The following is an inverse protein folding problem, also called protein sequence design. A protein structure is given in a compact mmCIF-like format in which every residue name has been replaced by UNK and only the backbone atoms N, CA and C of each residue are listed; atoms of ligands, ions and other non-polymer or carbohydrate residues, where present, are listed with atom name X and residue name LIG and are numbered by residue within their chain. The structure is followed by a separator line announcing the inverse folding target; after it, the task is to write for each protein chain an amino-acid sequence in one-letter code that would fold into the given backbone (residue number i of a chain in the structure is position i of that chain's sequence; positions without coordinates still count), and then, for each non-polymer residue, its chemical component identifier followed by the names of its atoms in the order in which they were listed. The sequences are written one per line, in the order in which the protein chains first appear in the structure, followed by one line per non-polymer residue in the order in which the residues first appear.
data_IF_362097962183
#
_entry.id   IF_362097962183
#
_cell.length_a   1.000
_cell.length_b   1.000
_cell.length_c   1.000
_cell.angle_alpha   90.00
_cell.angle_beta   90.00
_cell.angle_gamma   90.00
#
_symmetry.space_group_name_H-M   'P 1'
#
loop_
_entity.id
_entity.type
_entity.pdbx_description
1 polymer ?
#
# COMPACT_ATOMS: atom_id res chain seq x y z
N UNK A 1 -11.64 65.89 4.13
CA UNK A 1 -10.92 65.25 4.61
C UNK A 1 -11.79 64.18 4.52
N UNK A 2 -10.64 63.02 4.01
CA UNK A 2 -11.48 61.82 3.73
C UNK A 2 -10.47 60.86 4.60
N UNK A 3 -10.88 60.42 5.93
CA UNK A 3 -9.95 59.72 6.68
C UNK A 3 -9.18 58.49 6.15
N UNK A 4 -9.34 57.94 5.43
CA UNK A 4 -9.10 56.65 4.45
C UNK A 4 -8.01 57.07 3.28
N UNK A 5 -7.94 58.55 2.94
CA UNK A 5 -7.16 58.96 2.00
C UNK A 5 -5.59 58.82 2.13
N UNK A 6 -4.98 58.13 1.22
CA UNK A 6 -3.58 57.79 1.62
C UNK A 6 -2.69 59.31 1.33
N UNK A 7 -3.00 60.31 0.66
CA UNK A 7 -2.40 61.60 0.32
C UNK A 7 -2.91 62.43 1.74
N UNK A 8 -4.30 62.16 2.36
CA UNK A 8 -4.54 62.83 3.75
C UNK A 8 -3.79 62.86 4.75
N UNK A 9 -3.08 61.35 4.78
CA UNK A 9 -2.78 60.94 6.02
C UNK A 9 -1.13 61.66 6.02
N UNK A 10 -0.40 61.08 4.36
CA UNK A 10 1.07 61.84 4.04
C UNK A 10 0.88 63.15 4.55
N UNK A 11 -0.11 63.59 3.78
CA UNK A 11 0.16 65.59 3.99
C UNK A 11 -0.10 65.43 5.72
N UNK A 12 -0.97 65.47 5.94
CA UNK A 12 -1.07 65.51 7.85
C UNK A 12 -0.24 65.31 8.67
N UNK A 13 0.95 63.97 8.12
CA UNK A 13 2.39 63.50 8.91
C UNK A 13 3.46 64.91 8.95
N UNK A 14 3.55 65.04 7.50
CA UNK A 14 4.60 65.89 7.02
C UNK A 14 4.22 66.96 7.98
N UNK A 15 2.74 67.69 7.45
CA UNK A 15 2.86 68.90 7.94
C UNK A 15 2.85 69.06 9.64
N UNK A 16 2.24 68.45 10.07
CA UNK A 16 2.27 68.38 11.08
C UNK A 16 3.66 68.19 11.86
N UNK A 17 4.54 67.24 11.49
CA UNK A 17 5.92 67.61 11.49
C UNK A 17 6.85 68.58 11.29
N UNK A 18 6.69 69.45 10.53
CA UNK A 18 6.89 70.78 10.20
C UNK A 18 6.12 72.17 10.19
N UNK A 19 4.53 72.07 10.71
CA UNK A 19 4.32 73.03 11.67
C UNK A 19 3.49 73.28 12.46
N UNK A 20 3.07 72.64 13.93
CA UNK A 20 2.32 72.45 14.15
C UNK A 20 0.87 72.02 14.36
N UNK A 21 0.29 71.88 15.50
CA UNK A 21 -1.12 70.80 15.39
C UNK A 21 -1.74 71.97 14.71
N UNK A 22 -2.14 73.25 14.80
CA UNK A 22 -2.96 74.65 14.67
C UNK A 22 -2.46 75.78 13.55
N UNK A 23 -1.45 75.34 13.21
CA UNK A 23 -1.17 76.18 12.02
C UNK A 23 -0.85 76.05 10.50
N UNK A 24 -1.71 74.56 10.43
CA UNK A 24 -2.00 74.89 8.98
C UNK A 24 -3.55 74.04 8.65
N UNK A 25 -4.32 73.95 7.58
CA UNK A 25 -5.36 73.22 6.96
C UNK A 25 -4.90 73.21 5.88
N UNK A 26 -5.57 71.96 5.48
CA UNK A 26 -5.57 71.49 4.21
C UNK A 26 -7.38 70.80 3.74
N UNK A 27 -7.22 70.95 2.67
CA UNK A 27 -8.46 70.14 1.46
C UNK A 27 -8.11 70.01 0.66
N UNK A 28 -8.27 68.45 0.44
CA UNK A 28 -8.26 67.47 -1.27
C UNK A 28 -9.40 67.49 -1.81
N UNK A 29 -10.42 67.97 -1.03
CA UNK A 29 -11.82 67.72 -2.01
C UNK A 29 -12.27 68.67 -2.70
N UNK A 30 -12.63 69.48 -2.37
CA UNK A 30 -13.06 71.21 -3.09
C UNK A 30 -12.85 71.05 -4.10
N UNK A 31 -11.08 70.51 -4.44
CA UNK A 31 -10.49 70.61 -6.13
C UNK A 31 -10.48 69.44 -6.70
N UNK A 32 -10.57 68.74 -7.74
CA UNK A 32 -10.56 67.59 -8.61
C UNK A 32 -9.32 67.30 -8.57
N UNK A 33 -8.27 68.18 -9.10
CA UNK A 33 -6.55 68.18 -9.23
C UNK A 33 -5.58 68.87 -8.79
N UNK A 34 -6.37 69.66 -7.72
CA UNK A 34 -5.08 70.52 -6.60
C UNK A 34 -6.17 70.36 -5.10
N UNK A 35 -4.85 70.85 -4.14
CA UNK A 35 -4.97 70.26 -3.11
C UNK A 35 -4.69 72.19 -2.20
N UNK A 36 -5.98 72.34 -1.62
CA UNK A 36 -6.37 73.64 -1.02
C UNK A 36 -5.26 73.45 0.56
N UNK A 37 -4.53 74.07 0.28
CA UNK A 37 -3.04 74.10 1.43
C UNK A 37 -3.23 75.76 2.33
N UNK A 38 -3.72 75.59 3.06
CA UNK A 38 -3.64 77.10 4.15
C UNK A 38 -2.46 76.98 5.50
N UNK A 39 -1.42 77.88 5.51
CA UNK A 39 -0.44 77.77 6.63
C UNK A 39 -0.81 79.30 7.06
N UNK A 40 -1.33 79.14 7.97
CA UNK A 40 -1.06 80.83 9.18
C UNK A 40 0.10 81.34 9.54
N UNK A 41 0.25 82.66 9.15
CA UNK A 41 1.42 83.30 9.67
C UNK A 41 0.88 84.67 9.78
N UNK A 42 1.19 84.73 11.03
CA UNK A 42 1.27 86.06 11.62
C UNK A 42 -0.76 86.02 11.76
N UNK A 43 -1.25 87.57 11.45
CA UNK A 43 -2.44 87.87 11.41
C UNK A 43 -3.55 87.22 10.26
N UNK A 44 -2.56 86.69 9.26
CA UNK A 44 -3.37 85.58 8.16
C UNK A 44 -2.85 84.38 7.63
N UNK A 45 -3.51 84.37 6.33
CA UNK A 45 -3.45 82.43 6.18
C UNK A 45 -2.63 82.61 4.82
N UNK A 46 -1.53 81.90 4.19
CA UNK A 46 -0.69 81.67 3.09
C UNK A 46 -1.90 80.55 2.38
N UNK A 47 -2.93 80.85 1.04
CA UNK A 47 -3.14 79.66 0.31
C UNK A 47 -2.34 79.69 -0.57
N UNK A 48 -1.84 77.89 -0.53
CA UNK A 48 -1.30 77.31 -1.87
C UNK A 48 -2.14 76.55 -2.40
N UNK A 49 -2.07 76.57 -3.64
CA UNK A 49 -2.92 75.53 -4.63
C UNK A 49 -2.08 74.71 -5.00
N UNK A 50 -2.01 73.31 -4.61
CA UNK A 50 -0.64 72.26 -4.92
C UNK A 50 -1.41 70.88 -5.77
N UNK A 51 -0.43 71.08 -7.30
CA UNK A 51 -1.19 69.68 -7.34
C UNK A 51 -1.07 68.52 -6.80
N UNK A 52 -2.16 67.30 -7.11
CA UNK A 52 -2.51 66.23 -6.39
C UNK A 52 -1.19 65.14 -6.82
N UNK A 53 -1.11 65.14 -7.85
CA UNK A 53 0.04 64.54 -9.05
C UNK A 53 1.68 64.88 -8.19
N UNK A 54 2.02 66.19 -7.69
CA UNK A 54 3.31 66.65 -6.80
C UNK A 54 3.10 65.58 -4.99
N UNK A 55 2.09 65.38 -5.02
CA UNK A 55 1.99 64.66 -3.44
C UNK A 55 1.57 63.26 -3.16
N UNK A 56 1.00 63.09 -4.23
CA UNK A 56 0.54 61.57 -4.57
C UNK A 56 1.97 60.55 -5.41
N UNK A 57 2.85 60.60 -4.72
CA UNK A 57 3.87 59.62 -5.84
C UNK A 57 3.29 58.13 -6.20
N UNK A 58 2.41 58.11 -7.13
CA UNK A 58 2.16 56.75 -7.71
C UNK A 58 2.83 55.71 -8.27
N UNK A 59 4.24 56.28 -8.84
CA UNK A 59 5.81 55.66 -8.73
C UNK A 59 5.69 54.57 -7.64
N UNK A 60 5.79 54.90 -6.27
CA UNK A 60 5.68 53.42 -5.24
C UNK A 60 4.80 52.76 -5.84
N UNK A 61 3.63 52.58 -5.46
CA UNK A 61 2.66 51.70 -5.99
C UNK A 61 2.82 50.58 -7.60
N UNK A 62 3.00 51.85 -8.49
CA UNK A 62 3.20 51.10 -9.89
C UNK A 62 4.75 50.43 -10.21
N UNK A 63 6.00 51.06 -9.05
CA UNK A 63 7.07 49.70 -8.42
C UNK A 63 6.56 48.86 -8.02
N UNK A 64 5.38 49.00 -6.85
CA UNK A 64 5.46 47.75 -6.06
C UNK A 64 4.69 46.41 -7.17
N UNK A 65 3.63 47.10 -8.01
CA UNK A 65 2.85 45.86 -8.79
C UNK A 65 3.85 45.36 -9.73
N UNK A 66 4.93 46.60 -10.70
CA UNK A 66 5.91 45.62 -11.50
C UNK A 66 6.92 44.57 -10.71
N UNK A 67 7.12 44.78 -9.49
CA UNK A 67 7.99 43.24 -8.97
C UNK A 67 6.88 42.27 -8.74
N UNK A 68 5.52 42.68 -7.38
CA UNK A 68 4.91 41.75 -7.38
C UNK A 68 4.54 40.81 -8.35
N UNK A 69 3.73 41.30 -9.28
CA UNK A 69 3.44 40.97 -10.49
C UNK A 69 3.88 39.68 -11.21
N UNK A 70 4.73 40.02 -11.69
CA UNK A 70 6.30 39.21 -12.39
C UNK A 70 6.69 38.06 -11.33
N UNK A 71 6.94 38.17 -10.32
CA UNK A 71 7.28 37.33 -9.21
C UNK A 71 6.40 36.29 -8.57
N UNK A 72 5.32 36.72 -8.20
CA UNK A 72 3.60 35.83 -8.23
C UNK A 72 3.43 35.16 -9.66
N UNK A 73 3.73 35.21 -11.13
CA UNK A 73 3.70 34.74 -12.13
C UNK A 73 5.12 33.38 -12.17
N UNK A 74 6.18 33.80 -11.54
CA UNK A 74 7.45 33.02 -11.90
C UNK A 74 7.01 32.23 -10.75
N UNK A 75 6.23 32.23 -9.51
CA UNK A 75 6.10 30.96 -8.33
C UNK A 75 5.44 30.14 -8.88
N UNK A 76 4.10 30.65 -9.88
CA UNK A 76 2.61 29.84 -10.36
C UNK A 76 3.90 29.00 -10.98
N UNK A 77 4.51 29.40 -12.66
CA UNK A 77 5.45 28.65 -13.47
C UNK A 77 6.00 27.89 -12.54
N UNK A 78 7.19 28.09 -12.01
CA UNK A 78 7.83 27.33 -11.58
C UNK A 78 6.91 26.13 -10.41
N UNK A 79 6.17 26.51 -9.90
CA UNK A 79 5.08 25.70 -9.16
C UNK A 79 4.70 24.42 -9.95
N UNK A 80 3.77 24.78 -11.08
CA UNK A 80 3.74 24.14 -12.44
C UNK A 80 4.51 23.26 -12.91
N UNK A 81 5.65 23.63 -13.19
CA UNK A 81 7.63 23.09 -13.49
C UNK A 81 7.21 22.13 -12.73
N UNK A 82 7.79 22.13 -11.72
CA UNK A 82 8.08 21.30 -10.32
C UNK A 82 7.02 20.27 -9.97
N UNK A 83 6.22 20.73 -10.23
CA UNK A 83 4.80 19.33 -10.42
C UNK A 83 4.78 18.59 -11.51
N UNK A 84 5.14 18.90 -12.72
CA UNK A 84 5.24 18.30 -13.84
C UNK A 84 6.05 17.39 -13.90
N UNK A 85 7.76 17.68 -13.69
CA UNK A 85 8.72 17.13 -13.27
C UNK A 85 8.62 15.79 -12.17
N UNK A 86 8.55 15.95 -10.75
CA UNK A 86 7.76 14.85 -10.03
C UNK A 86 6.77 14.44 -10.41
N UNK A 87 5.74 14.40 -11.00
CA UNK A 87 4.79 13.38 -10.99
C UNK A 87 5.42 12.36 -11.93
N UNK A 88 5.94 11.92 -12.92
CA UNK A 88 6.95 10.61 -13.95
C UNK A 88 7.51 10.17 -12.54
N UNK A 89 8.20 10.66 -11.49
CA UNK A 89 8.94 9.97 -10.67
C UNK A 89 8.31 9.19 -9.71
N UNK A 90 7.28 9.75 -9.17
CA UNK A 90 6.19 9.28 -8.37
C UNK A 90 5.71 8.28 -9.18
N UNK A 91 4.83 8.35 -9.92
CA UNK A 91 4.36 7.17 -11.15
C UNK A 91 5.60 6.39 -10.95
N UNK A 92 6.99 6.51 -11.41
CA UNK A 92 7.80 5.18 -11.37
C UNK A 92 7.99 4.34 -10.07
N UNK A 93 7.67 5.48 -9.10
CA UNK A 93 8.00 4.31 -7.73
C UNK A 93 6.69 3.56 -7.09
N UNK A 94 5.55 4.73 -7.37
CA UNK A 94 4.35 4.01 -7.37
C UNK A 94 4.30 2.44 -7.81
N UNK A 95 4.73 2.48 -9.46
CA UNK A 95 4.78 0.97 -10.15
C UNK A 95 5.85 0.22 -9.67
N UNK A 96 6.96 0.78 -9.40
CA UNK A 96 8.11 -0.32 -8.74
C UNK A 96 7.29 -0.96 -7.41
N UNK A 97 6.69 0.03 -6.69
CA UNK A 97 5.82 -0.59 -5.11
C UNK A 97 4.82 -1.79 -5.77
N UNK A 98 4.27 -1.02 -6.33
CA UNK A 98 2.98 -2.23 -7.12
C UNK A 98 3.72 -3.67 -7.20
N UNK A 99 4.33 -3.59 -8.44
CA UNK A 99 4.93 -4.93 -9.03
C UNK A 99 5.61 -5.61 -7.97
N UNK A 100 6.62 -4.75 -7.19
CA UNK A 100 7.59 -5.35 -5.62
C UNK A 100 6.08 -6.13 -4.85
N UNK A 101 4.64 -5.50 -4.43
CA UNK A 101 3.79 -6.72 -3.63
C UNK A 101 2.99 -7.47 -4.52
N UNK A 102 3.54 -7.64 -5.72
CA UNK A 102 3.00 -9.09 -7.36
C UNK A 102 2.03 -8.64 -7.75
N UNK A 103 1.35 -6.86 -7.60
CA UNK A 103 0.44 -6.52 -8.40
C UNK A 103 0.61 -7.01 -10.12
N UNK A 104 -0.43 -7.18 -10.86
CA UNK A 104 -0.05 -6.65 -12.31
C UNK A 104 -0.10 -5.29 -12.68
N UNK A 105 0.71 -5.13 -13.15
CA UNK A 105 1.00 -3.93 -14.03
C UNK A 105 0.67 -3.98 -15.19
N UNK A 106 -0.67 -3.76 -15.94
CA UNK A 106 -1.04 -4.35 -17.04
C UNK A 106 -0.29 -2.75 -18.56
N UNK A 107 -0.49 -1.17 -17.74
CA UNK A 107 -0.02 -0.53 -18.79
C UNK A 107 1.28 0.37 -17.88
N UNK A 108 2.54 0.20 -17.94
CA UNK A 108 3.00 1.23 -17.28
C UNK A 108 4.15 2.29 -18.66
N UNK A 109 3.77 3.37 -18.62
CA UNK A 109 3.89 4.28 -19.81
C UNK A 109 5.03 5.02 -19.21
N UNK A 110 6.27 4.85 -19.86
CA UNK A 110 6.90 5.93 -19.16
C UNK A 110 6.98 7.15 -19.76
N UNK A 111 7.24 8.47 -18.78
CA UNK A 111 6.48 9.92 -18.41
C UNK A 111 8.04 10.55 -18.66
N UNK A 112 7.89 11.91 -18.64
CA UNK A 112 8.76 13.10 -18.60
C UNK A 112 10.05 13.12 -18.99
N UNK A 113 11.20 13.73 -17.98
CA UNK A 113 12.28 14.10 -18.51
C UNK A 113 13.31 13.01 -19.55
N UNK A 114 13.99 13.21 -20.21
CA UNK A 114 14.73 12.09 -20.90
C UNK A 114 14.91 11.07 -19.96
N UNK A 115 15.92 11.15 -18.63
CA UNK A 115 16.46 10.45 -18.01
C UNK A 115 15.16 9.45 -17.11
N UNK A 116 14.35 10.18 -16.32
CA UNK A 116 13.31 9.63 -16.16
C UNK A 116 12.33 8.77 -16.75
N UNK A 117 12.45 8.75 -18.15
CA UNK A 117 11.95 8.20 -18.93
C UNK A 117 12.71 6.99 -19.91
N UNK A 118 14.00 7.14 -19.39
CA UNK A 118 14.85 5.65 -19.51
C UNK A 118 15.00 5.28 -18.45
N UNK A 119 14.93 5.33 -17.19
CA UNK A 119 14.75 4.61 -16.40
C UNK A 119 13.64 3.97 -16.18
N UNK A 120 12.09 5.06 -16.67
CA UNK A 120 10.94 3.85 -16.56
C UNK A 120 10.94 2.92 -17.94
N UNK A 121 12.06 2.92 -19.10
CA UNK A 121 11.90 1.77 -19.87
C UNK A 121 12.55 1.09 -19.62
N UNK A 122 13.86 1.28 -18.91
CA UNK A 122 14.64 -0.02 -17.99
C UNK A 122 14.05 -0.68 -16.96
N UNK A 123 13.39 -0.01 -16.30
CA UNK A 123 12.33 -0.83 -15.59
C UNK A 123 11.21 -1.63 -15.74
N UNK A 124 10.62 -0.96 -16.99
CA UNK A 124 9.56 -1.90 -17.59
C UNK A 124 10.13 -2.95 -18.48
N UNK A 125 11.14 -2.87 -18.84
CA UNK A 125 12.47 -3.92 -19.71
C UNK A 125 12.81 -4.80 -17.93
N UNK A 126 13.00 -4.78 -16.75
CA UNK A 126 13.34 -5.71 -15.65
C UNK A 126 12.12 -6.20 -15.37
N UNK A 127 10.73 -5.52 -15.64
CA UNK A 127 9.74 -6.37 -14.96
C UNK A 127 9.00 -7.05 -15.86
N UNK A 128 9.07 -7.17 -17.25
CA UNK A 128 8.95 -7.69 -18.39
C UNK A 128 9.63 -9.01 -18.43
N UNK A 129 10.88 -8.86 -18.18
CA UNK A 129 12.11 -10.22 -17.90
C UNK A 129 11.56 -11.05 -17.01
N UNK A 130 11.43 -10.30 -15.66
CA UNK A 130 10.84 -10.93 -14.50
C UNK A 130 9.57 -11.89 -14.59
N UNK A 131 8.82 -11.58 -15.26
CA UNK A 131 7.66 -11.73 -15.61
C UNK A 131 7.57 -13.26 -16.23
N UNK A 132 8.33 -12.91 -17.74
CA UNK A 132 9.02 -13.74 -18.57
C UNK A 132 9.58 -15.45 -17.78
N UNK A 133 10.46 -14.69 -16.59
CA UNK A 133 11.10 -16.02 -16.41
C UNK A 133 10.06 -16.65 -15.19
N UNK A 134 9.53 -16.24 -14.41
CA UNK A 134 8.17 -16.27 -13.89
C UNK A 134 7.30 -17.49 -14.45
N UNK A 135 6.81 -16.79 -15.18
CA UNK A 135 6.08 -17.85 -16.52
C UNK A 135 6.94 -19.36 -16.97
N UNK A 136 8.29 -19.21 -17.44
CA UNK A 136 8.92 -20.27 -18.26
C UNK A 136 9.37 -21.18 -17.04
N UNK A 137 9.39 -20.60 -15.72
CA UNK A 137 9.46 -21.61 -14.64
C UNK A 137 8.07 -22.46 -13.90
N UNK A 138 6.96 -21.84 -14.30
CA UNK A 138 5.85 -22.06 -13.82
C UNK A 138 5.10 -23.20 -14.92
N UNK A 139 5.65 -23.00 -16.32
CA UNK A 139 5.26 -24.12 -17.55
C UNK A 139 6.37 -24.50 -17.52
N UNK A 140 7.64 -24.46 -16.78
CA UNK A 140 8.24 -26.09 -17.34
C UNK A 140 7.99 -27.25 -15.94
N UNK A 141 7.71 -25.99 -14.93
CA UNK A 141 6.69 -27.28 -13.28
C UNK A 141 6.04 -27.88 -13.55
N UNK A 142 4.79 -27.38 -14.25
CA UNK A 142 4.20 -27.86 -14.75
C UNK A 142 3.83 -29.32 -15.99
N UNK A 143 4.91 -28.81 -16.94
CA UNK A 143 5.17 -29.86 -17.61
C UNK A 143 5.95 -31.36 -17.04
N UNK A 144 7.01 -31.04 -16.07
CA UNK A 144 7.72 -31.65 -15.39
C UNK A 144 6.31 -33.05 -14.70
N UNK A 145 5.58 -31.64 -14.01
CA UNK A 145 4.80 -32.95 -12.75
C UNK A 145 3.85 -33.41 -13.89
N UNK A 146 3.50 -33.22 -15.02
CA UNK A 146 2.65 -34.08 -16.10
C UNK A 146 3.26 -34.99 -16.48
N UNK A 147 4.71 -35.23 -16.86
CA UNK A 147 5.28 -36.02 -16.97
C UNK A 147 6.03 -36.99 -16.18
N UNK A 148 6.23 -36.30 -14.81
CA UNK A 148 6.04 -37.70 -13.19
C UNK A 148 4.22 -38.29 -13.04
N UNK A 149 3.58 -37.57 -13.52
CA UNK A 149 2.52 -38.06 -13.16
C UNK A 149 2.16 -39.66 -13.78
N UNK A 150 2.33 -39.56 -15.18
CA UNK A 150 2.52 -40.85 -16.05
C UNK A 150 3.40 -41.87 -15.11
N UNK A 151 4.34 -42.15 -14.80
CA UNK A 151 5.16 -43.40 -14.48
C UNK A 151 4.75 -43.38 -12.76
N UNK A 152 4.05 -42.49 -12.26
CA UNK A 152 3.31 -42.94 -10.56
C UNK A 152 2.33 -43.76 -11.03
N UNK A 153 1.13 -42.94 -12.25
CA UNK A 153 0.15 -44.16 -12.61
C UNK A 153 0.22 -45.32 -12.77
N UNK A 154 1.48 -45.62 -13.85
CA UNK A 154 2.27 -47.05 -14.43
C UNK A 154 2.59 -47.81 -13.16
N UNK A 155 3.16 -46.92 -11.86
CA UNK A 155 3.78 -47.84 -10.97
C UNK A 155 2.16 -48.17 -10.12
N UNK A 156 1.23 -47.21 -9.78
CA UNK A 156 -0.14 -48.21 -9.21
C UNK A 156 -0.86 -49.36 -10.41
N UNK A 157 -0.43 -49.27 -11.39
CA UNK A 157 -1.00 -50.22 -12.41
C UNK A 157 -0.35 -51.16 -12.38
N UNK A 158 0.67 -51.45 -12.20
CA UNK A 158 1.72 -52.60 -11.84
C UNK A 158 1.49 -53.37 -10.42
N UNK A 159 1.04 -52.97 -9.11
CA UNK A 159 1.36 -52.81 -7.66
C UNK A 159 -0.59 -53.72 -7.80
N UNK A 160 -1.46 -53.56 -8.73
CA UNK A 160 -2.71 -54.31 -8.88
C UNK A 160 -2.44 -55.44 -9.69
N UNK A 161 -1.45 -55.94 -9.90
CA UNK A 161 -0.78 -57.51 -10.14
C UNK A 161 -0.29 -58.07 -9.38
N UNK A 162 0.12 -57.34 -8.05
CA UNK A 162 0.93 -57.92 -6.55
C UNK A 162 0.27 -58.78 -6.02
N UNK A 163 0.03 -59.79 -5.58
CA UNK A 163 -0.49 -60.65 -4.67
C UNK A 163 -1.08 -60.07 -3.53
N UNK A 164 0.51 -59.92 -2.59
CA UNK A 164 0.73 -59.32 -1.51
C UNK A 164 0.29 -57.91 -1.07
N UNK A 165 -0.82 -58.10 -0.77
CA UNK A 165 -1.92 -56.97 -0.28
C UNK A 165 -1.31 -55.80 0.75
N UNK A 166 -0.04 -56.45 1.94
CA UNK A 166 0.40 -55.34 3.09
C UNK A 166 1.30 -55.04 2.17
N UNK A 167 2.32 -55.20 0.64
CA UNK A 167 3.09 -54.87 0.31
C UNK A 167 2.53 -53.86 -0.42
N UNK A 168 1.52 -54.10 -1.13
CA UNK A 168 0.53 -53.41 -2.19
C UNK A 168 -0.04 -52.15 -1.66
N UNK A 169 -0.52 -52.19 -0.21
CA UNK A 169 -0.97 -50.81 0.58
C UNK A 169 0.23 -50.12 0.73
N UNK A 170 1.23 -50.48 1.10
CA UNK A 170 2.56 -49.65 1.84
C UNK A 170 3.03 -49.22 0.54
N UNK A 171 3.28 -49.30 -0.36
CA UNK A 171 3.78 -49.27 -2.23
C UNK A 171 2.69 -47.81 -2.69
N UNK A 172 1.07 -48.05 -2.41
CA UNK A 172 0.01 -47.38 -2.77
C UNK A 172 0.01 -46.47 -2.25
N UNK A 173 0.48 -46.11 -0.63
CA UNK A 173 0.42 -45.19 0.05
C UNK A 173 1.70 -44.43 -0.31
N UNK A 174 2.90 -44.43 -0.13
CA UNK A 174 3.94 -44.15 -0.50
C UNK A 174 3.98 -43.07 -2.13
N UNK A 175 3.43 -43.69 -3.48
CA UNK A 175 3.00 -43.37 -4.88
C UNK A 175 1.90 -42.09 -4.49
N UNK A 176 0.67 -42.67 -3.37
CA UNK A 176 -0.17 -41.31 -3.29
C UNK A 176 0.69 -40.25 -2.68
N UNK A 177 1.41 -40.43 -1.53
CA UNK A 177 1.97 -39.55 -0.72
C UNK A 177 3.15 -38.29 -2.01
N UNK A 178 3.72 -39.70 -2.98
CA UNK A 178 4.58 -38.17 -4.18
C UNK A 178 3.60 -37.89 -4.89
N UNK A 179 2.30 -38.06 -5.37
CA UNK A 179 1.19 -37.15 -6.02
C UNK A 179 0.96 -36.03 -5.55
N UNK A 180 0.62 -36.39 -4.45
CA UNK A 180 0.43 -34.87 -3.04
C UNK A 180 1.46 -33.97 -3.43
N UNK A 181 3.42 -34.73 -2.89
CA UNK A 181 3.63 -34.01 -2.75
C UNK A 181 3.90 -32.77 -3.96
N UNK A 182 3.91 -33.50 -5.01
CA UNK A 182 4.30 -33.05 -6.78
C UNK A 182 2.65 -32.31 -6.97
N UNK A 183 1.79 -32.25 -6.38
CA UNK A 183 0.37 -31.54 -6.43
C UNK A 183 1.01 -29.74 -5.65
N UNK A 184 0.98 -29.81 -4.52
CA UNK A 184 1.62 -29.04 -3.59
C UNK A 184 2.74 -28.29 -4.31
N UNK A 185 3.89 -29.27 -4.55
CA UNK A 185 4.79 -28.54 -5.00
C UNK A 185 4.23 -27.35 -6.33
N UNK A 186 3.78 -28.13 -7.01
CA UNK A 186 3.14 -26.96 -8.35
C UNK A 186 2.69 -25.91 -8.03
N UNK A 187 1.12 -26.27 -6.96
CA UNK A 187 0.36 -25.34 -6.74
C UNK A 187 1.17 -24.08 -6.03
N UNK A 188 2.41 -24.56 -5.49
CA UNK A 188 3.11 -23.34 -5.06
C UNK A 188 4.02 -22.39 -5.84
N UNK A 189 4.45 -22.79 -7.16
CA UNK A 189 5.04 -22.11 -8.19
C UNK A 189 4.33 -21.81 -8.82
N UNK A 190 3.05 -22.18 -9.24
CA UNK A 190 1.43 -21.59 -10.26
C UNK A 190 0.81 -20.24 -9.48
N UNK A 191 1.21 -20.29 -8.60
CA UNK A 191 -0.30 -19.34 -8.06
C UNK A 191 -0.15 -17.91 -7.54
N UNK A 192 1.13 -17.04 -7.80
CA UNK A 192 0.87 -15.85 -7.24
C UNK A 192 1.06 -14.80 -8.69
N UNK A 193 0.61 -14.94 -9.77
CA UNK A 193 0.74 -14.00 -10.94
C UNK A 193 -0.67 -13.80 -11.52
N UNK A 194 -1.48 -14.46 -11.76
CA UNK A 194 -2.75 -14.49 -12.69
C UNK A 194 -4.36 -14.14 -12.31
N UNK A 195 -4.29 -13.76 -11.10
CA UNK A 195 -5.30 -13.78 -10.21
C UNK A 195 -5.06 -11.97 -9.71
N UNK A 196 -6.66 -11.41 -10.21
CA UNK A 196 -6.85 -9.92 -10.10
C UNK A 196 -7.23 -9.81 -8.91
N UNK A 197 -7.03 -8.64 -7.66
CA UNK A 197 -7.49 -7.91 -6.85
C UNK A 197 -9.36 -8.25 -7.18
N UNK A 198 -9.74 -8.51 -6.37
CA UNK A 198 -11.35 -7.98 -6.02
C UNK A 198 -11.77 -7.47 -4.88
N UNK A 199 -12.53 -6.93 -4.64
CA UNK A 199 -13.32 -6.75 -3.31
C UNK A 199 -14.34 -7.52 -2.73
N UNK A 200 -13.98 -8.67 -1.85
CA UNK A 200 -14.93 -9.62 -1.43
C UNK A 200 -15.01 -9.81 0.09
N UNK A 201 -16.14 -10.20 0.91
CA UNK A 201 -16.55 -10.14 2.38
C UNK A 201 -15.56 -11.43 2.77
N UNK A 202 -14.84 -10.49 3.60
CA UNK A 202 -13.29 -11.90 4.06
C UNK A 202 -14.18 -12.95 5.50
N UNK A 203 -15.20 -11.64 5.71
CA UNK A 203 -15.68 -12.90 6.94
C UNK A 203 -16.78 -13.96 6.42
N UNK A 204 -17.17 -13.68 5.55
CA UNK A 204 -17.87 -14.94 4.88
C UNK A 204 -16.94 -16.32 4.17
N UNK A 205 -15.98 -15.67 3.30
CA UNK A 205 -15.10 -16.29 3.19
C UNK A 205 -14.70 -17.14 4.03
N UNK A 206 -14.21 -16.68 5.35
CA UNK A 206 -13.74 -17.74 6.10
C UNK A 206 -15.07 -18.52 7.02
N UNK A 207 -16.01 -18.03 6.67
CA UNK A 207 -17.00 -19.12 7.50
C UNK A 207 -17.51 -20.19 5.84
N UNK A 208 -17.71 -19.73 4.65
CA UNK A 208 -17.14 -20.83 3.78
C UNK A 208 -16.72 -21.65 4.00
N UNK A 209 -15.41 -21.51 4.16
CA UNK A 209 -14.02 -22.29 4.55
C UNK A 209 -14.12 -23.18 5.89
N UNK A 210 -14.84 -22.59 7.23
CA UNK A 210 -14.77 -23.68 8.19
C UNK A 210 -16.01 -24.41 7.72
N UNK A 211 -17.24 -24.22 7.16
CA UNK A 211 -18.20 -24.89 6.92
C UNK A 211 -17.92 -26.30 6.08
N UNK A 212 -16.74 -25.96 4.96
CA UNK A 212 -16.15 -27.08 4.54
C UNK A 212 -15.78 -28.32 5.08
N UNK A 213 -14.83 -28.44 6.44
CA UNK A 213 -14.65 -29.15 7.14
C UNK A 213 -15.91 -30.13 8.07
N UNK A 214 -17.16 -29.64 8.30
CA UNK A 214 -17.71 -30.09 8.99
C UNK A 214 -17.24 -30.28 10.17
N UNK A 215 -16.72 -29.87 10.88
CA UNK A 215 -15.66 -30.41 12.02
C UNK A 215 -16.27 -29.40 13.49
N UNK A 216 -17.19 -30.25 14.14
CA UNK A 216 -17.50 -29.20 15.38
C UNK A 216 -16.55 -28.83 16.76
N UNK A 217 -15.08 -29.30 16.10
CA UNK A 217 -14.14 -28.72 16.88
C UNK A 217 -13.64 -27.36 16.37
N UNK A 218 -14.05 -26.70 15.18
CA UNK A 218 -13.49 -25.58 15.09
C UNK A 218 -14.63 -24.74 15.32
N UNK A 219 -14.51 -23.49 16.30
CA UNK A 219 -15.13 -22.86 16.65
C UNK A 219 -14.56 -21.67 16.27
N UNK A 220 -15.80 -20.51 15.96
CA UNK A 220 -15.22 -19.14 15.04
C UNK A 220 -15.75 -18.03 16.30
N UNK A 221 -15.37 -16.37 15.73
CA UNK A 221 -15.38 -15.41 16.79
C UNK A 221 -15.22 -14.30 15.38
N UNK A 222 -16.07 -14.42 14.27
CA UNK A 222 -15.75 -13.64 13.53
C UNK A 222 -16.47 -11.77 13.46
N UNK A 223 -15.91 -11.07 13.79
CA UNK A 223 -16.87 -9.91 13.29
C UNK A 223 -17.33 -9.40 11.84
N UNK A 224 -18.46 -9.50 11.95
CA UNK A 224 -19.18 -9.28 10.79
C UNK A 224 -19.25 -8.44 9.30
N UNK A 225 -18.99 -9.08 8.02
CA UNK A 225 -19.33 -7.85 6.89
C UNK A 225 -17.92 -6.02 6.89
N UNK A 226 -16.33 -7.48 7.01
CA UNK A 226 -15.50 -7.11 6.83
C UNK A 226 -15.25 -7.47 5.34
N UNK A 227 -14.58 -6.19 4.91
CA UNK A 227 -14.62 -6.25 2.97
C UNK A 227 -13.01 -6.06 3.22
N UNK A 228 -12.40 -6.86 2.01
CA UNK A 228 -10.88 -6.80 1.96
C UNK A 228 -10.71 -7.02 0.25
N UNK A 229 -9.81 -6.33 -0.28
CA UNK A 229 -9.54 -5.77 -1.31
C UNK A 229 -7.85 -6.87 -1.44
N UNK A 230 -8.47 -8.05 -2.42
CA UNK A 230 -6.66 -8.66 -2.71
C UNK A 230 -7.52 -9.84 -3.46
N UNK A 231 -6.87 -11.03 -3.73
CA UNK A 231 -6.76 -11.93 -4.84
C UNK A 231 -7.92 -13.39 -3.90
N UNK A 232 -8.75 -13.25 -4.11
CA UNK A 232 -9.53 -14.13 -3.02
C UNK A 232 -9.22 -15.62 -2.80
N UNK A 233 -8.83 -16.22 -4.18
CA UNK A 233 -8.40 -17.81 -4.27
C UNK A 233 -7.03 -17.94 -3.46
N UNK A 234 -6.31 -16.90 -3.55
CA UNK A 234 -4.89 -17.21 -2.90
C UNK A 234 -5.67 -16.96 -1.29
N UNK A 235 -6.23 -16.25 -0.66
CA UNK A 235 -6.44 -15.89 0.72
C UNK A 235 -7.19 -16.90 1.40
N UNK A 236 -8.08 -17.54 0.19
CA UNK A 236 -8.88 -18.84 0.35
C UNK A 236 -7.96 -19.91 0.50
N UNK A 237 -7.28 -20.07 0.34
CA UNK A 237 -5.69 -21.12 -0.30
C UNK A 237 -4.84 -21.16 1.39
N UNK A 238 -5.02 -19.86 1.49
CA UNK A 238 -3.75 -19.69 3.06
C UNK A 238 -5.10 -20.26 4.17
N UNK A 239 -6.38 -19.56 4.21
CA UNK A 239 -7.24 -20.19 5.01
C UNK A 239 -6.97 -21.69 5.13
N UNK A 240 -7.04 -22.35 4.25
CA UNK A 240 -7.31 -23.77 4.22
C UNK A 240 -5.87 -24.42 4.70
N UNK A 241 -4.53 -24.12 4.17
CA UNK A 241 -2.90 -24.37 5.09
C UNK A 241 -2.94 -23.98 6.15
N UNK A 242 -3.57 -23.21 6.48
CA UNK A 242 -3.51 -22.75 7.90
C UNK A 242 -4.54 -23.70 8.77
N UNK A 243 -5.77 -23.72 8.46
CA UNK A 243 -6.21 -24.36 9.36
C UNK A 243 -6.61 -25.94 9.22
N UNK A 244 -6.08 -26.64 7.88
CA UNK A 244 -5.74 -27.88 7.77
C UNK A 244 -4.11 -28.14 8.46
N UNK A 245 -3.22 -27.26 8.61
CA UNK A 245 -1.78 -27.17 9.65
C UNK A 245 -2.89 -27.52 11.34
N UNK A 246 -3.40 -26.50 11.64
CA UNK A 246 -3.60 -26.56 13.20
C UNK A 246 -4.60 -28.09 13.83
N UNK A 247 -5.94 -28.48 12.41
CA UNK A 247 -6.19 -29.44 12.84
C UNK A 247 -5.50 -31.13 12.20
N UNK A 248 -4.42 -31.31 12.35
CA UNK A 248 -3.53 -32.17 12.12
C UNK A 248 -2.80 -32.13 12.98
N UNK A 249 -2.56 -31.26 14.16
CA UNK A 249 -1.78 -31.20 15.67
C UNK A 249 -2.41 -31.22 16.50
N UNK A 250 -4.01 -30.51 16.50
CA UNK A 250 -4.70 -30.50 17.31
C UNK A 250 -5.66 -30.96 17.45
N UNK A 251 -6.78 -30.65 18.69
CA UNK A 251 -8.20 -31.20 18.46
C UNK A 251 -9.21 -30.23 18.38
N UNK A 252 -8.90 -29.14 19.10
CA UNK A 252 -9.93 -27.57 19.17
C UNK A 252 -8.79 -26.76 18.26
N UNK A 253 -10.05 -26.07 17.69
CA UNK A 253 -9.50 -25.15 16.84
C UNK A 253 -10.22 -23.74 17.11
N UNK A 254 -9.18 -22.34 17.30
CA UNK A 254 -10.76 -21.42 17.06
C UNK A 254 -9.98 -20.09 16.15
N UNK A 255 -11.05 -20.02 15.39
CA UNK A 255 -10.94 -18.53 14.11
C UNK A 255 -11.19 -17.74 14.68
N UNK A 256 -10.56 -16.35 14.85
CA UNK A 256 -11.02 -14.90 15.32
C UNK A 256 -10.71 -14.31 14.05
N UNK A 257 -11.52 -13.20 13.77
CA UNK A 257 -11.25 -12.44 12.21
C UNK A 257 -11.78 -10.65 13.38
N UNK A 258 -11.31 -10.05 13.28
CA UNK A 258 -11.09 -8.65 13.94
C UNK A 258 -10.65 -7.62 12.89
N UNK A 259 -10.92 -6.19 13.03
CA UNK A 259 -10.58 -4.96 12.40
C UNK A 259 -10.02 -3.89 13.37
N UNK A 260 -8.69 -3.46 13.34
CA UNK A 260 -8.38 -2.69 14.19
C UNK A 260 -8.09 -1.63 13.30
N UNK A 261 -8.28 -0.36 13.26
CA UNK A 261 -7.81 0.95 12.49
C UNK A 261 -8.11 0.80 10.90
N UNK A 262 -7.13 0.74 10.22
CA UNK A 262 -6.96 0.09 9.16
C UNK A 262 -6.18 -1.39 8.48
N UNK A 263 -6.31 -2.19 9.40
CA UNK A 263 -5.47 -3.28 9.80
C UNK A 263 -6.94 -4.93 10.25
N UNK A 264 -6.17 -5.26 9.51
CA UNK A 264 -7.46 -6.52 9.60
C UNK A 264 -6.28 -7.79 10.25
N UNK A 265 -7.05 -8.32 11.86
CA UNK A 265 -6.17 -9.59 12.22
C UNK A 265 -7.03 -10.95 11.93
N UNK A 266 -6.68 -11.70 11.36
CA UNK A 266 -7.01 -13.47 11.43
C UNK A 266 -6.16 -13.67 12.28
N UNK A 267 -6.63 -14.21 13.48
CA UNK A 267 -6.09 -15.29 14.28
C UNK A 267 -6.52 -16.64 14.31
N UNK A 268 -6.00 -17.54 14.38
CA UNK A 268 -6.02 -19.31 14.23
C UNK A 268 -5.31 -19.69 15.96
N UNK A 269 -6.45 -19.80 16.28
CA UNK A 269 -5.53 -20.36 17.81
C UNK A 269 -5.66 -22.12 17.79
N UNK A 270 -5.31 -22.88 18.26
CA UNK A 270 -5.14 -24.35 18.43
C UNK A 270 -4.35 -24.86 19.83
N UNK A 271 -5.26 -26.12 21.06
CA UNK A 271 -4.70 -26.69 21.17
C UNK A 271 -3.46 -27.93 21.58
N UNK A 272 -2.98 -27.75 20.02
CA UNK A 272 -2.03 -28.77 19.64
C UNK A 272 -0.64 -28.60 20.58
N UNK A 273 0.50 -29.35 20.13
CA UNK A 273 1.92 -29.32 21.26
C UNK A 273 2.52 -27.93 21.33
N UNK A 274 2.02 -27.27 20.43
CA UNK A 274 2.90 -26.19 19.75
C UNK A 274 4.29 -25.43 19.01
N UNK A 275 4.68 -24.91 19.02
CA UNK A 275 6.17 -24.67 18.43
C UNK A 275 7.25 -23.86 18.88
N UNK A 276 8.30 -24.75 19.26
CA UNK A 276 9.12 -24.22 20.23
C UNK A 276 9.71 -22.80 19.78
N UNK A 277 9.95 -21.68 20.58
CA UNK A 277 10.05 -20.31 19.90
C UNK A 277 11.71 -20.05 18.72
N UNK A 278 12.65 -20.62 19.35
CA UNK A 278 13.63 -20.96 17.92
C UNK A 278 13.22 -21.46 16.48
N UNK A 279 12.04 -22.30 16.58
CA UNK A 279 12.00 -22.56 15.36
C UNK A 279 10.34 -21.51 14.38
N UNK A 280 10.24 -20.90 15.11
CA UNK A 280 9.81 -19.86 14.47
C UNK A 280 9.45 -18.96 13.35
N UNK A 281 10.79 -18.42 12.97
CA UNK A 281 11.18 -18.67 11.79
C UNK A 281 11.39 -19.87 10.71
N UNK A 282 12.00 -20.82 11.08
CA UNK A 282 12.58 -21.98 10.38
C UNK A 282 11.13 -22.46 9.87
N UNK A 283 10.06 -22.58 10.22
CA UNK A 283 8.78 -23.17 10.12
C UNK A 283 8.19 -22.79 9.00
N UNK A 284 8.43 -21.38 8.54
CA UNK A 284 8.48 -20.87 7.06
C UNK A 284 8.88 -21.21 6.14
N UNK A 285 10.38 -21.69 6.37
CA UNK A 285 11.37 -22.25 5.23
C UNK A 285 10.37 -23.37 4.61
N UNK A 286 10.28 -23.15 3.09
CA UNK A 286 10.05 -24.19 2.61
C UNK A 286 10.50 -26.28 2.67
N UNK A 287 10.20 -26.73 2.70
CA UNK A 287 10.22 -28.22 3.16
C UNK A 287 10.69 -28.62 4.42
N UNK A 288 10.67 -27.53 5.26
CA UNK A 288 10.57 -27.54 6.72
C UNK A 288 10.19 -28.21 7.48
N UNK A 289 10.28 -29.15 8.55
CA UNK A 289 9.69 -30.18 9.43
C UNK A 289 10.40 -29.85 10.56
N UNK A 290 9.85 -29.87 11.81
CA UNK A 290 10.48 -29.81 13.20
C UNK A 290 10.91 -31.26 13.39
N UNK A 291 10.27 -32.06 13.34
CA UNK A 291 10.30 -33.49 13.43
C UNK A 291 10.81 -34.15 12.51
N UNK A 292 11.64 -35.04 12.26
CA UNK A 292 11.96 -35.71 11.17
C UNK A 292 11.39 -37.62 11.31
N UNK A 293 11.21 -37.79 12.49
CA UNK A 293 11.14 -39.35 13.22
C UNK A 293 9.45 -39.42 13.64
N UNK A 294 8.45 -38.82 13.42
CA UNK A 294 7.44 -39.46 13.75
C UNK A 294 6.87 -39.72 12.51
N UNK A 295 5.71 -41.07 12.85
CA UNK A 295 5.09 -41.90 11.73
C UNK A 295 4.06 -41.19 11.10
N UNK A 296 3.50 -40.07 12.07
CA UNK A 296 2.94 -38.79 11.55
C UNK A 296 2.94 -37.93 10.56
N UNK A 297 4.56 -37.97 10.27
CA UNK A 297 5.27 -36.89 9.65
C UNK A 297 5.10 -37.07 8.41
N UNK A 298 4.86 -38.22 7.77
CA UNK A 298 4.66 -38.40 6.29
C UNK A 298 3.71 -37.77 5.81
N UNK A 299 2.60 -37.62 5.73
CA UNK A 299 1.41 -36.67 5.70
C UNK A 299 1.63 -35.36 5.28
N UNK A 300 2.47 -34.79 5.09
CA UNK A 300 2.95 -32.89 5.01
C UNK A 300 4.14 -33.11 4.22
N UNK A 301 4.07 -32.13 3.09
CA UNK A 301 5.30 -31.41 2.40
C UNK A 301 6.33 -30.75 3.21
N UNK A 302 5.43 -29.75 4.33
CA UNK A 302 6.23 -29.13 4.61
C UNK A 302 6.52 -27.75 4.15
N UNK A 303 4.93 -27.19 3.67
CA UNK A 303 5.02 -26.33 2.10
C UNK A 303 3.82 -25.23 2.66
N UNK A 304 3.13 -25.81 3.48
CA UNK A 304 1.70 -24.86 4.05
C UNK A 304 1.94 -24.05 4.30
N UNK A 305 2.85 -23.76 5.54
CA UNK A 305 3.10 -22.69 6.59
C UNK A 305 3.81 -21.86 5.69
N UNK A 306 4.85 -22.21 4.35
CA UNK A 306 5.75 -20.99 3.70
C UNK A 306 4.77 -20.50 2.64
N UNK A 307 3.73 -21.19 1.57
CA UNK A 307 2.70 -21.04 1.45
C UNK A 307 2.08 -19.97 1.63
N UNK A 308 1.40 -20.15 2.81
CA UNK A 308 0.83 -18.74 3.57
C UNK A 308 1.66 -17.76 3.93
N UNK A 309 2.62 -17.82 3.63
CA UNK A 309 3.48 -16.37 4.16
C UNK A 309 3.64 -15.53 2.94
N UNK A 310 3.90 -15.95 1.89
CA UNK A 310 4.19 -15.87 0.73
C UNK A 310 3.10 -14.97 0.10
N UNK A 311 1.21 -15.82 0.37
CA UNK A 311 -0.02 -15.41 -0.14
C UNK A 311 0.09 -13.83 0.60
N UNK A 312 0.10 -13.87 2.08
CA UNK A 312 0.35 -12.72 2.88
C UNK A 312 0.92 -11.58 2.56
N UNK A 313 2.25 -11.82 2.54
CA UNK A 313 3.21 -10.85 2.06
C UNK A 313 3.05 -10.31 0.76
N UNK A 314 2.19 -11.09 -0.03
CA UNK A 314 2.22 -10.43 -1.83
C UNK A 314 0.93 -9.54 -1.41
N UNK A 315 0.03 -9.79 -0.45
CA UNK A 315 -0.83 -8.12 0.33
C UNK A 315 -0.31 -7.56 1.17
N UNK A 316 1.08 -7.44 1.23
CA UNK A 316 1.51 -6.68 1.81
C UNK A 316 1.07 -6.56 3.84
N UNK A 317 0.88 -7.87 3.67
CA UNK A 317 0.73 -8.43 5.33
C UNK A 317 2.07 -9.04 5.64
N UNK A 318 1.61 -9.28 7.38
CA UNK A 318 2.29 -10.15 7.56
C UNK A 318 1.88 -11.70 8.62
N UNK A 319 2.87 -12.19 8.72
CA UNK A 319 2.31 -13.89 9.47
C UNK A 319 2.93 -13.79 11.07
N UNK A 320 2.69 -14.15 11.68
CA UNK A 320 3.47 -14.14 13.29
C UNK A 320 2.79 -14.87 13.89
N UNK A 321 3.58 -15.96 14.83
CA UNK A 321 3.65 -16.96 15.56
C UNK A 321 3.57 -16.76 17.40
N UNK A 322 2.74 -17.23 17.96
CA UNK A 322 2.80 -17.28 19.49
C UNK A 322 2.13 -18.14 19.84
N UNK A 323 1.92 -18.13 21.38
CA UNK A 323 1.90 -19.19 22.07
C UNK A 323 0.37 -19.26 22.16
N UNK A 324 -0.44 -19.98 21.67
CA UNK A 324 -2.11 -20.04 21.96
C UNK A 324 -2.47 -19.69 23.44
N UNK A 325 -3.59 -19.10 23.54
CA UNK A 325 -4.44 -19.56 25.01
C UNK A 325 -4.64 -20.49 25.18
N UNK A 326 -5.02 -21.51 24.46
CA UNK A 326 -5.31 -23.04 24.43
C UNK A 326 -3.87 -23.68 24.83
N UNK A 327 -2.91 -22.94 25.15
CA UNK A 327 -1.57 -23.73 25.60
C UNK A 327 -1.04 -24.49 23.80
N UNK A 328 -1.23 -24.23 22.58
CA UNK A 328 -1.23 -24.35 21.54
C UNK A 328 -0.86 -23.90 20.95
N UNK A 329 -0.46 -23.37 19.22
CA UNK A 329 -0.17 -22.87 18.38
C UNK A 329 -1.32 -21.29 18.20
N UNK A 330 -0.24 -20.29 18.45
CA UNK A 330 -1.68 -19.08 18.00
C UNK A 330 -0.95 -18.99 16.15
N UNK A 331 -1.24 -18.49 15.34
CA UNK A 331 -0.95 -18.17 13.82
C UNK A 331 -1.79 -16.64 14.14
N UNK A 332 -1.24 -15.44 14.02
CA UNK A 332 -1.57 -14.37 13.83
C UNK A 332 -1.16 -13.57 12.56
N UNK A 333 -2.34 -13.88 11.33
CA UNK A 333 -2.02 -13.02 10.61
C UNK A 333 -2.51 -11.71 10.26
N UNK A 334 -1.69 -10.90 9.77
CA UNK A 334 -2.12 -9.55 9.24
C UNK A 334 -2.53 -8.89 8.21
N UNK A 335 -3.48 -8.19 7.79
CA UNK A 335 -3.78 -7.67 6.53
C UNK A 335 -3.77 -6.29 6.51
N UNK A 336 -3.01 -5.48 5.94
CA UNK A 336 -3.34 -4.14 5.64
C UNK A 336 -4.85 -3.54 4.52
N UNK A 337 -5.42 -2.72 4.97
CA UNK A 337 -6.78 -2.08 4.24
C UNK A 337 -6.70 -0.72 3.66
#
# INVERSE_FOLDING_TARGET
ERWFSPIDRTLRRELKSKFGLNEYWFDTTSYKELIDLRIKYEDGYFKFLVPKDRVASSSARIFALWITVPAIIMVIISLIFLKNQTRPITNLARAAERFGKGENIEEFKPSGALEIRQAGHEFDKMRKRIERHINQRTEMLSGISHDLRTPLTRMKLQLAFIKDKETVNKLTEDINEMEKMLNEYLQFTSSSYVEKDEMFNLSELISEVIEKYNNENISQNLTPRIYFNGRKNLINRCLNNLIDNSLKYANKVEISLSKKNTNLFIIIDDDGPGIPKNEYENVFKPFYKIDKGRADSKSSVGLGLSISSDIIKSHGGNIMLEKSKMDGLRVKVFLPV
#
